data_IF_739359938050
#
_entry.id   IF_739359938050
#
_cell.length_a   1.000
_cell.length_b   1.000
_cell.length_c   1.000
_cell.angle_alpha   90.00
_cell.angle_beta   90.00
_cell.angle_gamma   90.00
#
_symmetry.space_group_name_H-M   'P 1'
#
loop_
_entity.id
_entity.type
_entity.pdbx_description
1 polymer ?
#
# COMPACT_ATOMS: atom_id res chain seq x y z
N UNK A 1 -0.74 13.57 -22.50
CA UNK A 1 -1.97 12.10 -21.86
C UNK A 1 -1.91 11.93 -20.08
N UNK A 2 -0.58 11.79 -20.10
CA UNK A 2 -0.37 11.66 -18.55
C UNK A 2 -0.78 12.75 -17.60
N UNK A 3 -0.81 14.00 -17.81
CA UNK A 3 -0.72 15.17 -17.29
C UNK A 3 -2.30 15.16 -16.61
N UNK A 4 -3.21 14.31 -16.89
CA UNK A 4 -4.78 14.39 -17.14
C UNK A 4 -4.93 13.66 -16.19
N UNK A 5 -3.95 12.67 -15.49
CA UNK A 5 -4.24 11.53 -13.97
C UNK A 5 -3.93 12.13 -13.14
N UNK A 6 -2.88 12.93 -12.94
CA UNK A 6 -3.18 14.21 -11.54
C UNK A 6 -4.74 14.29 -10.87
N UNK A 7 -4.65 14.08 -9.93
CA UNK A 7 -5.92 14.19 -8.67
C UNK A 7 -6.04 15.76 -8.52
N UNK A 8 -4.66 16.43 -8.50
CA UNK A 8 -4.84 17.39 -8.23
C UNK A 8 -4.02 18.34 -9.04
N UNK A 9 -4.26 19.47 -9.37
CA UNK A 9 -3.78 20.48 -10.43
C UNK A 9 -2.85 21.35 -10.14
N UNK A 10 -2.55 21.30 -8.61
CA UNK A 10 -1.71 22.20 -8.04
C UNK A 10 -0.11 22.05 -8.49
N UNK A 11 0.62 22.42 -9.16
CA UNK A 11 2.11 22.35 -8.93
C UNK A 11 2.56 21.64 -8.41
N UNK A 12 3.78 20.74 -8.31
CA UNK A 12 4.30 19.34 -7.44
C UNK A 12 5.60 21.19 -6.70
N UNK A 13 5.07 20.96 -5.64
CA UNK A 13 5.67 22.20 -4.21
C UNK A 13 4.78 23.18 -3.92
N UNK A 14 3.95 23.47 -3.98
CA UNK A 14 2.98 23.92 -3.62
C UNK A 14 2.20 23.06 -2.05
N UNK A 15 2.61 23.36 -1.09
CA UNK A 15 2.13 23.46 -0.02
C UNK A 15 0.96 24.08 0.49
N UNK A 16 -0.11 23.42 0.45
CA UNK A 16 -1.43 24.26 0.90
C UNK A 16 -2.66 24.73 0.40
N UNK A 17 -2.51 23.77 -1.18
CA UNK A 17 -4.10 24.24 -1.83
C UNK A 17 -4.51 23.14 -1.61
N UNK A 18 -5.33 22.59 -0.76
CA UNK A 18 -6.13 21.41 -0.67
C UNK A 18 -7.85 21.50 -1.68
N UNK A 19 -7.81 21.04 -2.62
CA UNK A 19 -8.92 20.75 -3.84
C UNK A 19 -10.31 20.15 -2.89
N UNK A 20 -11.38 21.25 -3.25
CA UNK A 20 -12.37 20.40 -2.64
C UNK A 20 -13.27 19.03 -3.30
N UNK A 21 -13.22 18.35 -2.46
CA UNK A 21 -13.86 16.98 -3.47
C UNK A 21 -15.28 16.77 -2.26
N UNK A 22 -16.06 16.04 -3.05
CA UNK A 22 -16.92 15.13 -2.35
C UNK A 22 -16.80 13.95 -2.53
N UNK A 23 -17.26 13.38 -1.34
CA UNK A 23 -16.40 11.98 -0.99
C UNK A 23 -17.99 10.98 -1.42
N UNK A 24 -17.77 9.63 -1.73
CA UNK A 24 -19.03 8.51 -1.41
C UNK A 24 -18.67 7.40 -0.45
N UNK A 25 -18.99 7.11 0.64
CA UNK A 25 -18.67 6.20 0.95
C UNK A 25 -19.95 5.13 1.32
N UNK A 26 -20.16 3.44 0.56
CA UNK A 26 -21.60 2.95 0.82
C UNK A 26 -20.85 2.02 1.52
N UNK A 27 -21.91 1.72 2.79
CA UNK A 27 -21.80 0.31 3.20
C UNK A 27 -22.49 -1.04 2.74
N UNK A 28 -21.81 -2.12 2.30
CA UNK A 28 -22.20 -3.31 1.59
C UNK A 28 -22.72 -4.24 3.30
N UNK A 29 -22.84 -3.75 4.15
CA UNK A 29 -22.73 -4.83 5.22
C UNK A 29 -21.83 -4.99 6.26
N UNK A 30 -20.50 -4.37 5.70
CA UNK A 30 -18.88 -4.74 5.78
C UNK A 30 -18.95 -4.21 6.95
N UNK A 31 -18.13 -5.40 8.16
CA UNK A 31 -17.45 -5.26 9.70
C UNK A 31 -16.50 -4.02 9.34
N UNK A 32 -16.76 -3.38 10.72
CA UNK A 32 -15.70 -2.11 10.45
C UNK A 32 -15.65 -0.63 9.46
N UNK A 33 -17.51 -0.64 8.71
CA UNK A 33 -17.47 0.77 8.02
C UNK A 33 -17.23 1.93 8.43
N UNK A 34 -17.42 1.90 9.68
CA UNK A 34 -16.99 3.83 10.22
C UNK A 34 -15.39 4.17 10.03
N UNK A 35 -14.63 2.42 10.22
CA UNK A 35 -13.32 2.82 10.31
C UNK A 35 -12.68 2.52 8.60
N UNK A 36 -13.10 2.19 7.88
CA UNK A 36 -13.08 2.46 6.27
C UNK A 36 -13.49 3.45 6.08
N UNK A 37 -14.24 4.68 6.64
CA UNK A 37 -14.49 5.84 6.12
C UNK A 37 -13.29 6.72 7.06
N UNK A 38 -13.30 6.52 7.90
CA UNK A 38 -12.35 7.22 8.64
C UNK A 38 -10.97 7.04 7.87
N UNK A 39 -10.45 6.19 7.46
CA UNK A 39 -9.32 5.63 6.69
C UNK A 39 -9.59 6.25 5.05
N UNK A 40 -11.02 6.58 4.68
CA UNK A 40 -10.71 6.91 3.15
C UNK A 40 -10.56 8.57 3.47
N UNK A 41 -10.88 8.86 4.39
CA UNK A 41 -10.57 10.52 5.02
C UNK A 41 -9.22 11.02 4.99
N UNK A 42 -8.64 10.14 5.34
CA UNK A 42 -7.17 10.13 5.45
C UNK A 42 -6.57 9.84 4.18
N UNK A 43 -6.86 8.82 3.41
CA UNK A 43 -6.47 9.09 2.16
C UNK A 43 -6.84 9.99 1.44
N UNK A 44 -7.84 10.82 1.32
CA UNK A 44 -8.05 12.28 0.53
C UNK A 44 -7.31 12.63 1.18
N UNK A 45 -7.08 13.50 2.38
CA UNK A 45 -6.25 13.96 2.97
C UNK A 45 -5.19 13.95 2.32
N UNK A 46 -4.26 12.43 2.17
CA UNK A 46 -3.04 12.18 2.42
C UNK A 46 -2.75 12.61 0.29
N UNK A 47 -3.84 12.82 -0.45
CA UNK A 47 -4.19 12.94 -2.06
C UNK A 47 -3.92 14.66 -1.95
N UNK A 48 -3.91 15.27 -1.11
CA UNK A 48 -4.18 16.32 -1.00
C UNK A 48 -5.46 17.03 -1.52
N UNK A 49 -6.57 16.50 -0.51
CA UNK A 49 -7.90 17.01 -0.93
C UNK A 49 -8.58 16.93 0.41
N UNK A 50 -9.90 17.75 0.07
CA UNK A 50 -10.70 18.69 0.98
C UNK A 50 -11.92 18.00 1.41
N UNK A 51 -12.21 17.36 1.89
CA UNK A 51 -14.00 16.73 2.49
C UNK A 51 -14.53 18.20 2.13
N UNK A 52 -15.35 18.44 1.13
CA UNK A 52 -16.56 19.28 0.94
C UNK A 52 -18.10 18.86 1.82
N UNK A 53 -18.04 17.72 1.25
CA UNK A 53 -19.39 16.94 1.83
C UNK A 53 -18.92 15.63 1.67
N UNK A 54 -19.60 14.57 2.31
CA UNK A 54 -19.83 12.80 2.29
C UNK A 54 -20.92 12.51 1.93
N UNK A 55 -21.36 12.03 1.26
CA UNK A 55 -22.55 11.54 0.90
C UNK A 55 -22.30 9.48 1.13
N UNK A 56 -22.89 9.34 1.97
CA UNK A 56 -22.91 7.99 2.70
C UNK A 56 -24.21 7.51 2.97
N UNK A 57 -24.18 5.73 2.65
CA UNK A 57 -25.72 5.06 2.59
C UNK A 57 -25.34 3.71 2.66
N UNK A 58 -26.45 2.83 3.52
CA UNK A 58 -26.13 1.27 3.41
C UNK A 58 -26.79 1.02 2.41
N UNK A 59 -26.58 -0.48 1.44
CA UNK A 59 -27.10 -1.12 0.42
C UNK A 59 -26.20 -2.50 0.85
N UNK A 60 -27.47 -3.50 -0.15
CA UNK A 60 -26.74 -4.81 -0.10
C UNK A 60 -26.15 -4.88 -1.42
N UNK A 61 -26.13 -4.81 -2.38
CA UNK A 61 -25.47 -4.28 -3.20
C UNK A 61 -25.30 -3.36 -4.51
N UNK A 62 -24.10 -2.58 -4.90
CA UNK A 62 -23.98 -2.01 -5.92
C UNK A 62 -24.24 -2.19 -7.04
N UNK A 63 -25.06 -0.57 -7.30
CA UNK A 63 -26.06 -0.44 -8.65
C UNK A 63 -25.13 -0.88 -9.82
N UNK A 64 -25.25 -1.69 -10.76
CA UNK A 64 -24.92 -2.04 -12.11
C UNK A 64 -24.47 -0.59 -12.77
N UNK A 65 -25.32 0.23 -13.10
CA UNK A 65 -25.19 1.83 -13.69
C UNK A 65 -24.38 2.84 -13.25
N UNK A 66 -24.55 2.72 -11.73
CA UNK A 66 -24.06 4.03 -10.95
C UNK A 66 -23.59 3.82 -9.90
N UNK A 67 -23.56 2.70 -9.64
CA UNK A 67 -22.87 2.27 -8.35
C UNK A 67 -23.61 2.05 -6.98
N UNK A 68 -23.93 3.84 -6.89
CA UNK A 68 -24.73 4.73 -5.83
C UNK A 68 -26.32 3.76 -6.28
N UNK A 69 -26.80 4.10 -7.41
CA UNK A 69 -28.08 4.18 -7.47
C UNK A 69 -28.75 5.82 -7.71
N UNK A 70 -30.37 5.78 -8.36
CA UNK A 70 -30.12 6.79 -8.86
C UNK A 70 -30.25 7.92 -7.67
N UNK A 71 -31.08 7.57 -6.47
CA UNK A 71 -31.46 8.63 -5.30
C UNK A 71 -30.05 9.22 -4.62
N UNK A 72 -28.97 8.20 -4.85
CA UNK A 72 -27.63 8.94 -4.26
C UNK A 72 -27.19 9.94 -4.90
N UNK A 73 -27.32 9.25 -6.28
CA UNK A 73 -26.65 10.15 -7.22
C UNK A 73 -27.29 11.56 -7.59
N UNK A 74 -28.29 11.99 -7.12
CA UNK A 74 -29.13 13.29 -6.68
C UNK A 74 -28.50 13.95 -5.81
N UNK A 75 -28.01 13.26 -4.53
CA UNK A 75 -27.42 14.09 -3.35
C UNK A 75 -26.21 13.90 -3.66
N UNK A 76 -25.64 13.53 -4.30
CA UNK A 76 -24.36 13.62 -4.83
C UNK A 76 -24.04 15.23 -5.70
N UNK A 77 -25.09 14.97 -6.72
CA UNK A 77 -25.32 15.89 -7.53
C UNK A 77 -25.60 17.43 -6.70
N UNK A 78 -26.55 17.10 -6.15
CA UNK A 78 -26.64 18.61 -4.74
C UNK A 78 -25.42 18.95 -4.72
N UNK A 79 -24.68 18.08 -3.36
CA UNK A 79 -23.58 18.38 -3.05
C UNK A 79 -22.39 19.01 -4.08
N UNK A 80 -22.19 18.61 -4.76
CA UNK A 80 -20.95 18.86 -6.37
C UNK A 80 -21.83 20.30 -6.19
N UNK A 81 -22.79 21.20 -6.74
CA UNK A 81 -23.65 21.97 -6.85
C UNK A 81 -23.23 22.62 -6.08
N UNK A 82 -24.05 22.54 -4.42
CA UNK A 82 -23.64 23.23 -2.73
C UNK A 82 -21.89 23.46 -2.97
N UNK A 83 -21.31 22.62 -3.23
CA UNK A 83 -19.65 23.05 -2.49
C UNK A 83 -18.91 23.70 -3.80
N UNK A 84 -19.02 23.43 -4.66
CA UNK A 84 -18.47 23.63 -5.91
C UNK A 84 -17.38 23.27 -6.84
N UNK A 85 -17.39 21.82 -5.60
CA UNK A 85 -16.49 20.95 -5.87
C UNK A 85 -16.46 19.99 -7.36
N UNK A 86 -15.32 20.32 -8.34
CA UNK A 86 -15.65 19.51 -9.30
C UNK A 86 -14.86 17.74 -9.66
N UNK A 87 -14.63 17.27 -8.39
CA UNK A 87 -14.49 16.10 -7.68
C UNK A 87 -15.17 15.35 -7.38
N UNK A 88 -15.42 14.23 -7.53
CA UNK A 88 -16.03 12.98 -6.54
C UNK A 88 -15.16 11.66 -6.35
N UNK A 89 -14.96 11.82 -5.20
CA UNK A 89 -13.84 10.14 -4.94
C UNK A 89 -14.93 9.32 -4.13
N UNK A 90 -14.88 7.89 -4.84
CA UNK A 90 -15.48 7.10 -4.29
C UNK A 90 -14.87 5.89 -3.47
N UNK A 91 -15.05 5.32 -2.61
CA UNK A 91 -14.29 4.43 -1.56
C UNK A 91 -14.05 3.12 -1.80
N UNK A 92 -14.78 2.65 -2.86
CA UNK A 92 -15.04 1.47 -3.49
C UNK A 92 -14.22 1.63 -4.98
N UNK A 93 -13.71 0.34 -5.51
CA UNK A 93 -13.48 0.35 -6.74
C UNK A 93 -14.82 0.40 -8.04
N UNK A 94 -14.19 1.20 -8.91
CA UNK A 94 -15.74 1.25 -10.01
C UNK A 94 -15.82 0.68 -10.84
N UNK A 95 -16.72 -0.12 -11.82
CA UNK A 95 -16.15 -0.28 -12.99
C UNK A 95 -16.43 1.14 -14.09
N UNK A 96 -15.33 1.09 -15.31
CA UNK A 96 -15.50 2.26 -16.08
C UNK A 96 -16.82 2.48 -16.61
N UNK A 97 -18.17 1.61 -16.69
CA UNK A 97 -19.50 1.93 -17.05
C UNK A 97 -19.81 3.35 -15.91
N UNK A 98 -19.84 2.46 -14.70
CA UNK A 98 -20.30 3.19 -13.90
C UNK A 98 -19.32 4.35 -13.36
N UNK A 99 -18.11 4.51 -13.11
CA UNK A 99 -17.37 5.81 -13.82
C UNK A 99 -17.59 6.68 -14.65
N UNK A 100 -18.23 6.49 -15.83
CA UNK A 100 -18.51 7.36 -16.89
C UNK A 100 -19.59 7.62 -16.85
N UNK A 101 -20.57 7.00 -16.10
CA UNK A 101 -21.89 7.58 -16.14
C UNK A 101 -22.02 7.92 -14.79
N UNK A 102 -21.37 7.91 -13.69
CA UNK A 102 -21.13 9.12 -12.77
C UNK A 102 -20.77 10.25 -13.32
N UNK A 103 -19.59 10.28 -13.98
CA UNK A 103 -18.81 11.55 -14.44
C UNK A 103 -20.12 12.40 -15.56
N UNK A 104 -21.01 11.35 -15.89
CA UNK A 104 -21.81 12.42 -17.26
C UNK A 104 -22.84 12.87 -16.31
N UNK A 105 -23.45 11.90 -15.22
CA UNK A 105 -24.29 12.58 -14.66
C UNK A 105 -24.10 13.59 -13.78
N UNK A 106 -23.05 13.79 -13.04
CA UNK A 106 -22.76 14.52 -11.83
C UNK A 106 -22.10 15.84 -12.97
N UNK A 107 -21.46 15.54 -13.94
CA UNK A 107 -20.81 16.75 -14.72
C UNK A 107 -19.39 16.85 -13.78
N UNK A 108 -18.96 16.31 -12.96
CA UNK A 108 -17.29 16.35 -12.02
C UNK A 108 -17.09 14.87 -12.72
N UNK A 109 -15.42 15.19 -12.58
CA UNK A 109 -14.62 13.97 -12.29
C UNK A 109 -14.33 13.26 -11.04
N UNK A 110 -14.97 11.83 -11.62
CA UNK A 110 -15.07 10.53 -10.52
C UNK A 110 -13.88 9.89 -10.51
N UNK A 111 -13.31 9.61 -9.29
CA UNK A 111 -12.30 9.02 -9.03
C UNK A 111 -12.58 7.78 -7.90
N UNK A 112 -12.00 6.76 -8.30
CA UNK A 112 -12.25 5.80 -7.31
C UNK A 112 -11.51 5.40 -6.17
N UNK A 113 -11.20 4.18 -4.79
CA UNK A 113 -10.47 4.22 -4.53
C UNK A 113 -8.79 3.74 -4.57
N UNK A 114 -8.58 3.01 -5.75
CA UNK A 114 -7.64 2.79 -6.87
C UNK A 114 -6.94 3.68 -7.33
N UNK A 115 -7.73 3.95 -7.72
CA UNK A 115 -7.13 5.54 -9.20
C UNK A 115 -6.10 6.28 -8.10
N UNK A 116 -6.93 6.55 -7.10
CA UNK A 116 -7.21 7.71 -5.48
C UNK A 116 -5.27 7.33 -4.67
N UNK A 117 -5.30 5.83 -4.65
CA UNK A 117 -3.77 5.23 -4.08
C UNK A 117 -2.87 5.31 -5.18
N UNK A 118 -2.75 5.64 -6.38
CA UNK A 118 -2.18 5.66 -7.17
C UNK A 118 -1.77 6.74 -7.19
N UNK A 119 -2.74 7.50 -7.12
CA UNK A 119 -2.45 9.15 -7.35
C UNK A 119 -1.16 9.69 -6.18
N UNK A 120 -1.69 8.65 -4.89
CA UNK A 120 -0.85 8.95 -3.77
C UNK A 120 0.37 8.29 -3.92
N UNK A 121 0.62 7.26 -4.99
CA UNK A 121 1.78 6.95 -4.88
C UNK A 121 2.72 7.35 -6.24
N UNK A 122 2.11 8.07 -7.07
CA UNK A 122 2.97 9.01 -7.88
C UNK A 122 3.40 9.91 -7.35
N UNK A 123 2.85 10.77 -6.05
CA UNK A 123 3.11 12.15 -5.61
C UNK A 123 4.18 11.80 -4.76
N UNK A 124 4.23 10.53 -3.75
CA UNK A 124 5.64 9.99 -2.93
C UNK A 124 6.79 9.58 -3.65
N UNK A 125 6.78 9.00 -5.23
CA UNK A 125 7.65 7.97 -5.63
C UNK A 125 8.98 9.34 -5.52
N UNK A 126 9.99 8.87 -5.38
CA UNK A 126 11.10 9.73 -5.32
C UNK A 126 12.23 9.24 -6.07
N UNK A 127 12.36 7.65 -6.06
CA UNK A 127 13.62 7.29 -6.56
C UNK A 127 12.87 7.17 -8.09
N UNK A 128 14.04 6.63 -9.35
CA UNK A 128 13.73 6.31 -10.38
C UNK A 128 13.22 5.21 -11.04
N UNK A 129 13.47 4.51 -9.65
CA UNK A 129 12.78 2.74 -9.62
C UNK A 129 11.21 2.96 -9.11
N UNK A 130 10.72 3.87 -7.97
CA UNK A 130 9.69 3.63 -7.49
C UNK A 130 8.55 4.64 -8.66
N UNK A 131 9.59 5.29 -9.16
CA UNK A 131 8.48 6.75 -10.56
C UNK A 131 8.32 5.44 -11.57
N UNK A 132 9.43 4.68 -12.14
CA UNK A 132 9.04 3.50 -12.82
C UNK A 132 7.49 2.55 -12.33
N UNK A 133 7.69 1.99 -11.34
CA UNK A 133 6.79 1.34 -11.10
C UNK A 133 5.54 1.97 -10.91
N UNK A 134 5.20 3.16 -10.14
CA UNK A 134 3.92 3.74 -10.33
C UNK A 134 3.49 4.17 -11.61
N UNK A 135 3.99 4.63 -12.49
CA UNK A 135 3.95 4.82 -13.67
C UNK A 135 3.41 3.61 -14.53
N UNK A 136 4.12 2.72 -14.33
CA UNK A 136 3.84 1.32 -14.77
C UNK A 136 2.38 0.53 -14.77
N UNK A 137 2.28 0.69 -12.69
CA UNK A 137 0.87 0.50 -12.56
C UNK A 137 -0.27 1.31 -12.81
N UNK A 138 0.14 2.69 -12.82
CA UNK A 138 -1.23 3.27 -13.71
C UNK A 138 -1.16 2.97 -15.05
N UNK A 139 -0.40 2.93 -15.90
CA UNK A 139 -0.75 2.26 -17.40
C UNK A 139 -1.10 1.20 -17.18
N UNK A 140 -1.17 0.22 -16.39
CA UNK A 140 -1.62 -1.17 -16.66
C UNK A 140 -3.06 -0.82 -16.04
N UNK A 141 -3.12 0.15 -15.06
CA UNK A 141 -5.09 0.47 -14.54
C UNK A 141 -5.88 1.54 -15.69
N UNK A 142 -4.74 1.99 -16.52
CA UNK A 142 -5.12 2.89 -17.36
C UNK A 142 -6.03 1.84 -18.61
N UNK A 143 -5.04 0.79 -18.86
CA UNK A 143 -4.97 0.25 -19.93
C UNK A 143 -6.56 -0.98 -19.81
N UNK A 144 -7.12 -1.19 -18.57
CA UNK A 144 -8.14 -1.82 -17.99
C UNK A 144 -9.49 -1.37 -18.22
N UNK A 145 -9.34 0.22 -18.35
CA UNK A 145 -10.28 1.44 -18.34
C UNK A 145 -10.86 1.72 -19.69
N UNK A 146 -9.52 1.60 -20.85
CA UNK A 146 -9.72 1.76 -22.20
C UNK A 146 -10.36 1.04 -22.71
N UNK A 147 -10.02 -0.26 -22.62
CA UNK A 147 -10.88 -1.78 -23.20
C UNK A 147 -12.52 -1.93 -22.87
N UNK A 148 -13.10 -1.36 -22.23
CA UNK A 148 -14.21 -1.08 -21.45
C UNK A 148 -14.67 -0.28 -21.77
N UNK A 149 -14.41 1.15 -21.98
CA UNK A 149 -14.84 2.05 -22.30
C UNK A 149 -15.35 3.16 -23.56
N UNK A 150 -15.28 2.26 -24.77
CA UNK A 150 -15.74 2.36 -25.99
C UNK A 150 -16.58 1.69 -26.73
N UNK A 151 -16.86 0.58 -26.31
CA UNK A 151 -17.85 -0.27 -26.90
C UNK A 151 -19.53 0.44 -27.24
N UNK A 152 -19.32 1.62 -26.52
CA UNK A 152 -21.00 2.56 -27.35
C UNK A 152 -20.45 2.63 -28.16
N UNK A 153 -19.59 3.40 -28.85
CA UNK A 153 -18.78 4.27 -29.63
C UNK A 153 -19.91 3.31 -31.39
N UNK A 154 -19.12 1.61 -31.25
CA UNK A 154 -19.17 0.81 -31.82
C UNK A 154 -20.89 0.74 -32.17
N UNK A 155 -21.94 0.78 -31.80
CA UNK A 155 -23.27 0.60 -32.37
C UNK A 155 -23.94 2.02 -32.69
N UNK A 156 -22.67 3.34 -32.62
CA UNK A 156 -23.75 4.00 -33.23
C UNK A 156 -23.61 4.69 -34.85
N UNK A 157 -23.12 3.92 -35.25
CA UNK A 157 -23.01 4.16 -36.99
C UNK A 157 -22.70 2.90 -37.24
N UNK A 158 -24.04 1.94 -37.11
CA UNK A 158 -24.59 0.94 -38.32
C UNK A 158 -23.93 0.97 -39.99
N UNK A 159 -22.80 -0.01 -40.06
CA UNK A 159 -22.42 0.25 -41.37
C UNK A 159 -21.70 -0.78 -41.84
N UNK A 160 -21.82 -2.12 -42.34
CA UNK A 160 -20.99 -3.49 -42.39
C UNK A 160 -19.70 -2.75 -43.22
N UNK A 161 -18.31 -2.70 -42.65
CA UNK A 161 -17.22 -2.70 -43.47
C UNK A 161 -16.26 -1.11 -42.93
N UNK A 162 -17.32 0.26 -42.34
CA UNK A 162 -16.38 1.08 -42.26
C UNK A 162 -15.96 1.06 -40.79
N UNK A 163 -14.43 1.62 -40.93
CA UNK A 163 -13.63 1.36 -39.72
C UNK A 163 -13.84 3.38 -39.43
N UNK A 164 -14.76 4.02 -38.03
CA UNK A 164 -14.47 4.88 -37.69
C UNK A 164 -13.38 5.87 -37.47
N UNK A 165 -13.17 7.17 -37.62
CA UNK A 165 -11.77 7.85 -37.21
C UNK A 165 -11.39 7.38 -35.74
N UNK A 166 -12.67 7.04 -34.74
CA UNK A 166 -12.42 6.97 -33.34
C UNK A 166 -11.94 5.75 -32.82
N UNK A 167 -12.25 4.11 -33.63
CA UNK A 167 -11.73 2.94 -33.85
C UNK A 167 -9.76 2.94 -34.06
N UNK A 168 -9.21 3.94 -34.93
CA UNK A 168 -8.11 4.54 -35.36
C UNK A 168 -7.38 4.90 -33.84
N UNK A 169 -8.11 5.60 -33.22
CA UNK A 169 -7.11 6.14 -32.60
C UNK A 169 -7.46 5.17 -30.93
N UNK A 170 -8.25 5.08 -31.07
CA UNK A 170 -8.20 3.95 -29.52
C UNK A 170 -7.60 2.59 -29.99
N UNK A 171 -7.04 2.20 -30.85
CA UNK A 171 -6.56 0.97 -31.19
C UNK A 171 -4.54 1.42 -31.41
N UNK A 172 -4.78 2.94 -32.05
CA UNK A 172 -3.49 3.54 -31.44
C UNK A 172 -3.01 3.84 -30.51
N UNK A 173 -3.66 4.47 -29.87
CA UNK A 173 -3.54 4.40 -28.22
C UNK A 173 -3.27 3.28 -27.26
N UNK A 174 -3.98 2.28 -27.53
CA UNK A 174 -3.46 1.36 -27.30
C UNK A 174 -2.48 0.63 -27.17
N UNK A 175 -1.84 0.68 -28.41
CA UNK A 175 -0.59 0.10 -29.11
C UNK A 175 0.47 0.64 -28.34
N UNK A 176 0.25 2.33 -28.34
CA UNK A 176 1.47 2.99 -27.59
C UNK A 176 1.29 2.64 -25.85
N UNK A 177 0.05 2.48 -25.25
CA UNK A 177 0.41 2.01 -24.03
C UNK A 177 1.30 0.55 -23.92
N UNK A 178 0.50 -0.01 -24.74
CA UNK A 178 1.18 -1.72 -24.76
C UNK A 178 2.74 -1.67 -25.01
N UNK A 179 3.53 -0.87 -26.05
CA UNK A 179 4.47 -0.60 -26.09
C UNK A 179 5.65 0.16 -24.84
N UNK A 180 4.56 1.29 -23.95
CA UNK A 180 5.06 1.72 -23.22
C UNK A 180 5.14 1.13 -21.88
N UNK A 181 4.27 0.16 -21.71
CA UNK A 181 4.09 -1.15 -20.87
C UNK A 181 5.37 -2.04 -20.49
N UNK A 182 5.61 -2.54 -21.74
CA UNK A 182 6.83 -3.24 -22.31
C UNK A 182 8.12 -2.71 -22.10
N UNK A 183 8.35 -1.37 -22.58
CA UNK A 183 9.44 -1.17 -22.12
C UNK A 183 9.77 -0.56 -20.68
N UNK A 184 8.80 -0.29 -19.78
CA UNK A 184 8.95 -0.46 -18.51
C UNK A 184 9.29 -1.23 -17.79
N UNK A 185 8.33 -2.52 -18.03
CA UNK A 185 9.16 -3.51 -17.51
C UNK A 185 10.48 -4.17 -17.86
N UNK A 186 11.15 -4.45 -18.90
CA UNK A 186 12.30 -4.00 -19.63
C UNK A 186 13.04 -3.02 -18.46
N UNK A 187 12.82 -1.74 -18.46
CA UNK A 187 13.74 -1.24 -16.90
C UNK A 187 13.31 -1.93 -15.88
N UNK A 188 12.51 -2.10 -15.19
CA UNK A 188 12.40 -2.65 -13.81
C UNK A 188 13.06 -4.24 -13.96
N UNK A 189 12.93 -4.98 -14.71
CA UNK A 189 13.56 -6.59 -15.04
C UNK A 189 15.17 -6.00 -14.97
N UNK A 190 15.59 -5.23 -15.30
CA UNK A 190 17.31 -5.03 -15.26
C UNK A 190 17.61 -3.94 -14.19
N UNK A 191 16.78 -3.29 -13.69
CA UNK A 191 16.93 -2.81 -11.97
C UNK A 191 16.90 -4.14 -11.29
N UNK A 192 15.99 -4.76 -11.24
CA UNK A 192 15.95 -5.94 -10.07
C UNK A 192 17.44 -7.28 -10.31
N UNK A 193 17.96 -7.60 -11.59
CA UNK A 193 19.09 -7.80 -12.17
C UNK A 193 20.16 -6.78 -11.13
N UNK A 194 20.36 -6.35 -11.38
CA UNK A 194 21.45 -5.33 -10.40
C UNK A 194 21.17 -5.28 -9.28
N UNK A 195 19.77 -5.59 -8.57
CA UNK A 195 19.70 -5.24 -6.94
C UNK A 195 20.32 -6.74 -6.56
N UNK A 196 20.10 -7.64 -7.32
CA UNK A 196 20.18 -9.02 -7.03
C UNK A 196 21.70 -9.09 -6.73
N UNK A 197 22.37 -8.62 -7.74
CA UNK A 197 24.04 -8.60 -7.86
C UNK A 197 24.11 -8.37 -6.29
N UNK A 198 23.96 -7.03 -6.52
CA UNK A 198 23.92 -6.06 -4.83
C UNK A 198 24.27 -7.25 -3.80
N UNK A 199 22.90 -7.68 -4.10
CA UNK A 199 22.22 -8.77 -2.67
C UNK A 199 22.91 -9.67 -1.99
N UNK A 200 23.11 -10.32 -3.66
CA UNK A 200 24.51 -11.17 -3.18
C UNK A 200 25.47 -11.15 -2.92
N UNK A 201 26.61 -10.21 -3.12
CA UNK A 201 27.68 -9.47 -2.35
C UNK A 201 27.13 -9.10 -0.74
N UNK A 202 25.95 -8.65 -0.63
CA UNK A 202 25.77 -8.34 0.73
C UNK A 202 25.85 -10.03 1.58
N UNK A 203 25.43 -11.04 0.72
CA UNK A 203 24.87 -11.98 1.66
C UNK A 203 26.09 -12.45 1.80
N UNK A 204 27.26 -12.15 1.14
CA UNK A 204 28.57 -13.12 1.45
C UNK A 204 28.94 -12.59 2.68
N UNK A 205 28.83 -11.49 3.40
CA UNK A 205 29.27 -10.75 4.06
C UNK A 205 27.88 -11.56 6.05
N UNK A 206 26.90 -12.05 5.33
CA UNK A 206 26.12 -12.56 6.54
C UNK A 206 25.73 -11.82 7.31
N UNK A 207 25.37 -10.36 7.27
CA UNK A 207 24.21 -9.29 7.52
C UNK A 207 23.20 -9.87 7.93
N UNK A 208 22.53 -10.17 9.36
CA UNK A 208 21.21 -10.29 9.74
C UNK A 208 20.19 -9.28 9.32
N UNK A 209 19.28 -9.65 8.11
CA UNK A 209 18.24 -8.64 7.87
C UNK A 209 17.03 -8.37 7.91
N UNK A 210 16.89 -7.14 8.79
CA UNK A 210 15.13 -6.93 9.23
C UNK A 210 14.14 -6.22 8.41
N UNK A 211 13.10 -6.46 8.54
CA UNK A 211 11.67 -5.59 7.42
C UNK A 211 10.94 -4.99 8.35
N UNK A 212 10.99 -3.66 8.44
CA UNK A 212 9.45 -3.49 8.48
C UNK A 212 8.30 -3.54 8.21
N UNK A 213 7.88 -4.33 8.41
CA UNK A 213 6.01 -4.45 7.60
C UNK A 213 4.78 -3.99 8.48
N UNK A 214 3.47 -3.52 8.46
CA UNK A 214 2.34 -3.00 8.73
C UNK A 214 1.63 -2.73 8.20
N UNK A 215 0.57 -2.22 8.79
CA UNK A 215 -0.70 -1.38 8.60
C UNK A 215 0.56 -0.04 8.43
N UNK A 216 -0.61 1.25 7.47
CA UNK A 216 -0.15 2.60 7.20
C UNK A 216 -0.09 3.21 8.51
N UNK A 217 0.33 3.92 8.94
CA UNK A 217 0.29 4.89 9.86
C UNK A 217 0.75 4.42 11.34
N UNK A 218 1.25 2.92 11.50
CA UNK A 218 1.32 2.23 12.55
C UNK A 218 2.61 2.64 13.05
N UNK A 219 3.28 3.32 12.79
CA UNK A 219 4.50 4.09 12.75
C UNK A 219 6.13 3.58 12.84
N UNK A 220 5.99 2.77 11.38
CA UNK A 220 6.92 2.23 10.55
C UNK A 220 7.99 3.12 10.14
N UNK A 221 7.61 4.02 9.87
CA UNK A 221 9.02 5.02 9.54
C UNK A 221 9.60 5.47 10.96
N UNK A 222 8.61 5.92 11.77
CA UNK A 222 9.06 6.65 13.15
C UNK A 222 9.86 5.79 14.39
N UNK A 223 9.44 4.49 13.95
CA UNK A 223 10.20 3.58 14.51
C UNK A 223 11.78 2.70 13.63
N UNK A 224 11.97 3.70 12.28
CA UNK A 224 13.07 3.04 11.60
C UNK A 224 14.20 3.99 12.28
N UNK A 225 13.54 5.66 12.04
CA UNK A 225 14.17 7.05 12.63
C UNK A 225 14.55 6.61 13.92
N UNK A 226 13.88 5.85 14.74
CA UNK A 226 14.16 5.71 16.03
C UNK A 226 15.25 4.76 16.53
N UNK A 227 15.44 3.38 15.53
CA UNK A 227 16.49 2.95 15.80
C UNK A 227 17.83 3.03 14.76
N UNK A 228 17.72 3.54 13.86
CA UNK A 228 18.71 4.23 12.53
C UNK A 228 19.20 5.86 13.19
N UNK A 229 18.85 6.30 14.29
CA UNK A 229 19.05 7.53 14.18
C UNK A 229 18.92 8.81 13.21
N UNK A 230 17.92 8.08 12.35
CA UNK A 230 18.13 8.90 10.99
C UNK A 230 16.64 9.40 11.17
N UNK A 231 16.68 10.93 10.00
CA UNK A 231 16.20 12.18 10.06
C UNK A 231 15.02 11.59 8.49
N UNK A 232 14.77 10.49 8.54
CA UNK A 232 13.86 10.15 7.21
C UNK A 232 12.19 10.74 7.57
N UNK A 233 12.05 11.15 6.55
CA UNK A 233 10.56 11.51 6.23
C UNK A 233 9.41 10.52 7.30
N UNK A 234 9.09 11.13 8.07
CA UNK A 234 7.91 10.35 8.98
C UNK A 234 6.93 11.34 9.18
N UNK A 235 5.42 11.55 8.22
CA UNK A 235 4.21 12.08 8.31
C UNK A 235 3.21 11.55 8.72
N UNK A 236 2.04 11.99 10.10
CA UNK A 236 0.84 11.37 10.02
C UNK A 236 0.17 11.29 8.58
N UNK A 237 0.31 10.61 7.30
CA UNK A 237 0.13 10.78 6.27
C UNK A 237 0.52 9.56 5.96
N UNK A 238 -1.16 8.49 4.80
CA UNK A 238 -1.01 7.35 4.05
C UNK A 238 0.08 7.62 3.64
N UNK A 239 0.82 6.07 3.60
CA UNK A 239 1.67 5.97 2.80
C UNK A 239 2.93 7.21 2.42
N UNK A 240 3.41 7.13 3.65
CA UNK A 240 4.39 8.51 3.74
C UNK A 240 6.00 7.51 3.26
N UNK A 241 6.15 6.46 3.67
CA UNK A 241 7.12 6.09 2.65
C UNK A 241 6.28 5.10 1.57
N UNK A 242 7.20 5.13 0.69
CA UNK A 242 6.90 4.24 -0.53
C UNK A 242 8.46 3.77 -1.37
N UNK A 243 9.46 4.41 -1.55
CA UNK A 243 10.37 3.66 -1.42
C UNK A 243 11.25 3.10 -0.67
N UNK A 244 11.81 1.86 -0.52
CA UNK A 244 12.37 1.61 0.90
C UNK A 244 13.45 1.91 1.08
N UNK A 245 13.79 2.34 2.08
CA UNK A 245 15.52 2.55 2.57
C UNK A 245 15.71 1.54 3.69
N UNK A 246 17.35 1.31 3.41
CA UNK A 246 17.52 0.74 4.38
C UNK A 246 19.11 1.00 4.79
N UNK A 247 19.14 1.06 6.61
CA UNK A 247 20.20 1.18 6.89
C UNK A 247 20.93 0.72 7.97
N UNK A 248 22.15 0.67 7.92
CA UNK A 248 22.67 -0.26 9.03
C UNK A 248 22.82 -0.13 10.71
N UNK A 249 22.23 -0.96 11.39
CA UNK A 249 21.74 -0.33 13.09
C UNK A 249 23.17 -1.49 13.75
N UNK A 250 23.77 -0.58 14.64
CA UNK A 250 24.58 -1.41 15.14
C UNK A 250 23.69 -1.40 16.58
N UNK A 251 23.89 -3.05 17.04
CA UNK A 251 23.43 -3.75 18.48
C UNK A 251 24.72 -3.54 19.34
N UNK A 252 24.03 -4.13 20.28
CA UNK A 252 25.29 -4.59 21.58
C UNK A 252 26.31 -4.90 21.25
N UNK A 253 27.36 -5.49 21.71
CA UNK A 253 28.39 -6.42 21.66
C UNK A 253 29.00 -6.30 20.07
N UNK A 254 28.95 -5.23 19.61
CA UNK A 254 29.51 -5.43 18.36
C UNK A 254 28.90 -6.04 17.00
N UNK A 255 27.32 -6.45 17.41
CA UNK A 255 26.50 -7.29 16.22
C UNK A 255 25.95 -5.87 15.26
N UNK A 256 26.19 -6.02 14.15
CA UNK A 256 24.95 -5.56 13.06
C UNK A 256 24.02 -5.82 12.43
N UNK A 257 22.98 -5.44 12.00
CA UNK A 257 21.65 -5.64 11.42
C UNK A 257 21.46 -4.81 10.19
N UNK A 258 20.83 -4.95 9.33
CA UNK A 258 20.44 -3.88 8.20
C UNK A 258 18.74 -3.59 8.24
N UNK A 259 18.03 -2.85 8.54
CA UNK A 259 16.79 -2.84 8.94
C UNK A 259 16.55 -2.24 7.72
N UNK A 260 15.12 -2.15 7.14
CA UNK A 260 14.47 -1.97 6.02
C UNK A 260 13.42 -1.47 6.34
N UNK A 261 12.72 0.18 6.12
CA UNK A 261 11.13 1.10 5.97
C UNK A 261 10.57 0.38 4.67
N UNK A 262 9.71 -0.35 4.39
CA UNK A 262 8.78 -0.50 3.89
C UNK A 262 7.69 0.18 3.44
N UNK A 263 6.75 0.12 2.09
CA UNK A 263 5.23 0.64 2.37
C UNK A 263 4.20 -0.19 3.00
N UNK A 264 3.53 1.30 3.81
CA UNK A 264 2.54 0.34 4.73
C UNK A 264 1.56 -0.05 3.56
N UNK A 265 0.72 -1.19 4.19
CA UNK A 265 -0.19 -1.72 3.77
C UNK A 265 -1.69 -0.78 4.09
N UNK A 266 -2.58 -1.35 3.20
CA UNK A 266 -3.84 -0.96 3.88
C UNK A 266 -5.13 -1.79 3.16
N UNK A 267 -6.06 -1.50 3.91
CA UNK A 267 -7.45 -2.34 3.62
C UNK A 267 -8.08 -2.37 2.15
N UNK A 268 -7.94 -3.65 1.76
CA UNK A 268 -8.54 -3.89 0.39
C UNK A 268 -7.00 -3.12 -0.86
N UNK A 269 -5.92 -3.33 -0.47
CA UNK A 269 -4.48 -3.38 -1.57
C UNK A 269 -5.63 -3.83 -3.29
N UNK A 270 -5.54 -3.24 -3.79
CA UNK A 270 -5.59 -4.00 -5.01
C UNK A 270 -4.42 -4.59 -6.02
N UNK A 271 -4.25 -5.94 -5.91
CA UNK A 271 -3.43 -7.27 -6.24
C UNK A 271 -2.94 -6.77 -7.53
N UNK A 272 -3.63 -5.61 -8.59
CA UNK A 272 -2.41 -5.02 -9.41
C UNK A 272 -1.51 -4.40 -8.86
N UNK A 273 -1.98 -3.46 -7.95
CA UNK A 273 -0.43 -2.62 -7.02
C UNK A 273 0.14 -3.65 -6.46
N UNK A 274 -0.22 -4.57 -6.11
CA UNK A 274 1.10 -5.48 -4.86
C UNK A 274 1.64 -6.16 -5.96
N UNK A 275 1.17 -6.91 -7.13
CA UNK A 275 2.25 -7.19 -8.60
C UNK A 275 2.82 -5.94 -8.90
N UNK A 276 2.48 -4.54 -8.63
CA UNK A 276 3.26 -3.96 -9.83
C UNK A 276 4.61 -3.41 -8.45
N UNK A 277 4.27 -3.31 -7.36
CA UNK A 277 5.67 -2.81 -6.11
C UNK A 277 5.86 -4.22 -5.45
N UNK A 278 6.05 -5.42 -5.95
CA UNK A 278 6.72 -6.82 -5.97
C UNK A 278 8.33 -6.44 -5.87
N UNK A 279 8.60 -5.30 -6.28
CA UNK A 279 9.99 -4.86 -6.34
C UNK A 279 10.28 -4.18 -5.00
N UNK A 280 9.51 -3.32 -4.53
CA UNK A 280 9.52 -2.82 -3.15
C UNK A 280 9.38 -3.42 -2.39
N UNK A 281 9.09 -4.33 -2.20
CA UNK A 281 8.71 -6.00 -0.94
C UNK A 281 9.31 -6.84 -1.24
N UNK A 282 10.38 -7.23 -2.08
CA UNK A 282 11.85 -8.05 -2.36
C UNK A 282 12.80 -8.04 -1.00
N UNK A 283 12.20 -6.40 -0.51
CA UNK A 283 13.17 -6.39 0.66
C UNK A 283 12.52 -7.28 1.64
N UNK A 284 11.35 -7.54 1.58
CA UNK A 284 10.40 -7.89 2.94
C UNK A 284 10.76 -9.66 2.91
N UNK A 285 10.53 -9.69 1.23
CA UNK A 285 10.64 -11.61 0.88
C UNK A 285 12.04 -11.84 1.08
N UNK A 286 13.38 -11.52 1.19
CA UNK A 286 14.51 -11.74 1.53
C UNK A 286 15.34 -11.19 3.01
N UNK A 287 14.42 -10.76 3.74
CA UNK A 287 14.38 -10.24 5.37
C UNK A 287 14.73 -12.01 5.96
N UNK A 288 15.63 -11.98 7.11
CA UNK A 288 15.86 -12.86 7.73
C UNK A 288 14.53 -12.58 9.54
N UNK A 289 13.89 -11.62 9.65
CA UNK A 289 13.49 -11.63 10.11
C UNK A 289 12.27 -10.38 10.05
N UNK A 290 11.03 -10.40 10.11
CA UNK A 290 9.59 -8.96 10.13
C UNK A 290 9.86 -8.27 11.50
N UNK A 291 9.36 -7.42 11.72
CA UNK A 291 8.94 -6.46 12.62
C UNK A 291 7.71 -6.33 12.18
N UNK A 292 6.37 -6.80 12.12
CA UNK A 292 5.42 -6.53 11.99
C UNK A 292 4.88 -5.35 13.35
N UNK A 293 4.41 -3.76 12.85
CA UNK A 293 4.58 -2.99 13.55
C UNK A 293 3.06 -2.49 13.42
N UNK A 294 2.60 -2.97 14.78
CA UNK A 294 1.03 -2.49 14.66
C UNK A 294 1.09 -1.23 15.58
N UNK A 295 -0.14 -0.48 15.16
CA UNK A 295 -1.00 0.37 15.77
C UNK A 295 -1.71 0.10 17.27
N UNK A 296 -1.09 0.03 18.77
CA UNK A 296 -1.85 -0.13 19.76
C UNK A 296 -2.87 0.60 19.97
N UNK A 297 -3.23 1.45 19.62
CA UNK A 297 -4.25 2.55 19.43
C UNK A 297 -5.71 2.29 18.66
N UNK A 298 -5.27 1.62 17.55
CA UNK A 298 -5.98 1.12 16.47
C UNK A 298 -7.54 0.24 17.04
N UNK A 299 -8.74 0.50 17.42
CA UNK A 299 -9.81 -0.64 17.43
C UNK A 299 -9.82 -1.81 16.48
N UNK A 300 -9.60 -1.77 15.24
CA UNK A 300 -9.54 -2.65 14.54
C UNK A 300 -7.82 -3.47 14.05
N UNK A 301 -7.09 -3.53 15.16
CA UNK A 301 -5.83 -3.87 15.31
C UNK A 301 -5.88 -5.13 14.77
N UNK A 302 -6.29 -6.09 15.51
CA UNK A 302 -6.25 -7.48 15.02
C UNK A 302 -6.95 -7.62 13.45
N UNK A 303 -7.80 -7.23 13.08
CA UNK A 303 -7.95 -6.99 11.34
C UNK A 303 -6.97 -6.65 10.72
N UNK A 304 -6.04 -5.16 11.07
CA UNK A 304 -4.85 -4.90 10.52
C UNK A 304 -3.93 -5.99 10.35
N UNK A 305 -3.67 -6.97 11.40
CA UNK A 305 -2.51 -7.75 11.64
C UNK A 305 -2.95 -9.16 10.55
N UNK A 306 -4.47 -9.22 10.24
CA UNK A 306 -4.33 -10.74 9.62
C UNK A 306 -4.82 -10.21 7.89
N UNK A 307 -5.35 -8.50 7.83
CA UNK A 307 -4.57 -8.15 6.21
C UNK A 307 -3.63 -7.56 5.93
N UNK A 308 -2.76 -7.66 6.66
CA UNK A 308 -0.65 -7.79 6.26
C UNK A 308 -0.28 -9.49 6.11
N UNK A 309 -1.09 -10.24 7.16
CA UNK A 309 -0.89 -11.39 6.97
C UNK A 309 -1.50 -11.80 5.35
N UNK A 310 -2.06 -11.43 5.50
CA UNK A 310 -2.56 -11.93 3.92
C UNK A 310 -2.01 -11.42 2.83
N UNK A 311 -1.59 -9.95 2.74
CA UNK A 311 -0.51 -10.04 1.85
C UNK A 311 0.76 -10.52 1.89
N UNK A 312 1.72 -10.68 3.23
CA UNK A 312 2.63 -11.24 3.17
C UNK A 312 2.73 -12.68 2.54
N UNK A 313 0.98 -13.71 2.55
CA UNK A 313 1.17 -14.75 2.51
C UNK A 313 1.21 -14.77 0.59
N UNK A 314 0.62 -13.60 -0.27
CA UNK A 314 0.44 -13.25 -1.23
C UNK A 314 1.76 -13.40 -1.92
N UNK A 315 2.58 -12.65 -1.33
CA UNK A 315 4.11 -12.27 -1.87
C UNK A 315 4.84 -13.45 -1.39
N UNK A 316 4.49 -14.52 -0.80
CA UNK A 316 5.51 -15.41 -0.22
C UNK A 316 6.63 -15.23 0.92
N UNK A 317 6.40 -14.00 1.80
CA UNK A 317 6.69 -13.45 3.01
C UNK A 317 6.36 -14.08 4.16
N UNK A 318 5.21 -15.62 4.59
CA UNK A 318 4.36 -15.80 5.57
C UNK A 318 5.50 -16.92 6.40
N UNK A 319 6.57 -17.39 5.80
CA UNK A 319 7.71 -18.69 6.52
C UNK A 319 8.42 -17.39 7.26
N UNK A 320 8.78 -16.34 6.62
CA UNK A 320 9.77 -15.50 7.59
C UNK A 320 8.96 -15.43 8.97
N UNK A 321 10.10 -15.63 9.92
CA UNK A 321 10.08 -15.47 11.47
C UNK A 321 9.49 -13.93 11.62
N UNK A 322 8.38 -13.67 12.19
CA UNK A 322 7.72 -12.77 12.79
C UNK A 322 8.10 -12.02 14.32
N UNK A 323 8.09 -10.82 14.79
CA UNK A 323 8.01 -10.26 16.12
C UNK A 323 6.99 -8.91 15.78
N UNK A 324 5.90 -9.52 16.95
CA UNK A 324 4.97 -8.09 16.72
C UNK A 324 4.99 -7.08 17.48
N UNK A 325 5.20 -5.87 16.86
CA UNK A 325 5.72 -4.71 17.53
C UNK A 325 4.48 -4.02 17.89
N UNK A 326 4.21 -3.99 19.09
CA UNK A 326 2.50 -2.91 19.51
C UNK A 326 3.30 -1.67 20.22
N UNK A 327 3.13 -0.51 18.87
CA UNK A 327 3.88 0.36 19.02
C UNK A 327 2.59 1.80 19.54
N UNK A 328 2.81 2.88 20.06
CA UNK A 328 1.80 3.82 20.29
C UNK A 328 1.36 3.68 21.40
N UNK A 329 2.12 3.05 22.59
CA UNK A 329 1.58 2.77 24.38
C UNK A 329 1.33 4.08 24.76
N UNK A 330 2.27 4.91 24.28
CA UNK A 330 2.16 6.42 24.76
C UNK A 330 0.56 6.71 25.05
N UNK A 331 -0.41 6.56 24.17
CA UNK A 331 -1.45 6.57 23.88
C UNK A 331 -2.83 5.33 23.69
N UNK A 332 -2.15 4.39 23.76
CA UNK A 332 -2.85 3.05 23.84
C UNK A 332 -3.98 2.91 25.19
N UNK A 333 -4.71 2.35 25.43
CA UNK A 333 -4.89 1.54 26.37
C UNK A 333 -5.51 0.32 26.57
N UNK A 334 -5.42 -0.60 27.34
CA UNK A 334 -5.78 -1.74 27.05
C UNK A 334 -7.51 -1.55 27.15
N UNK A 335 -7.87 -2.32 27.16
CA UNK A 335 -9.58 -3.29 27.10
C UNK A 335 -9.92 -3.21 28.46
N UNK A 336 -8.90 -3.15 29.72
CA UNK A 336 -9.26 -2.88 30.99
C UNK A 336 -8.95 -1.63 31.52
N UNK A 337 -8.70 -0.48 30.59
CA UNK A 337 -8.88 0.61 30.70
C UNK A 337 -7.58 1.26 31.79
N UNK A 338 -6.19 0.40 31.44
CA UNK A 338 -5.16 0.42 31.68
C UNK A 338 -4.25 1.05 30.90
N UNK A 339 -2.81 1.48 31.03
CA UNK A 339 -2.19 1.98 29.79
C UNK A 339 -1.20 0.74 29.53
N UNK A 340 -0.47 0.37 28.25
CA UNK A 340 0.24 -0.90 28.24
C UNK A 340 1.67 -0.22 29.08
N UNK A 341 2.07 -0.85 29.21
CA UNK A 341 3.76 -1.02 30.09
C UNK A 341 4.83 -1.79 28.80
N UNK A 342 5.50 -0.47 28.20
CA UNK A 342 6.74 -1.29 27.72
C UNK A 342 7.45 -2.60 28.26
N UNK A 343 7.53 -3.37 27.43
CA UNK A 343 8.35 -4.79 27.89
C UNK A 343 8.34 -5.62 26.46
N UNK A 344 8.16 -7.17 26.34
CA UNK A 344 8.30 -8.32 26.17
C UNK A 344 7.55 -9.18 26.54
N UNK A 345 6.20 -9.96 25.41
CA UNK A 345 6.19 -10.83 25.81
C UNK A 345 6.59 -12.11 24.90
N UNK A 346 6.78 -13.48 25.77
CA UNK A 346 7.44 -14.60 25.27
C UNK A 346 6.82 -15.53 24.86
N UNK A 347 6.76 -16.65 24.13
CA UNK A 347 5.66 -17.75 23.74
C UNK A 347 6.12 -18.89 24.43
N UNK A 348 5.53 -20.04 24.13
CA UNK A 348 5.77 -20.96 25.37
C UNK A 348 7.10 -21.63 25.46
N UNK A 349 7.66 -21.40 24.27
CA UNK A 349 9.23 -21.96 24.29
C UNK A 349 10.41 -20.25 24.63
N UNK A 350 9.74 -19.75 25.01
CA UNK A 350 10.82 -18.22 25.75
C UNK A 350 11.09 -17.53 24.42
N UNK A 351 10.67 -17.35 23.38
CA UNK A 351 10.94 -16.53 22.32
C UNK A 351 10.11 -15.13 22.50
N UNK A 352 11.01 -14.22 21.79
CA UNK A 352 9.94 -13.08 21.98
C UNK A 352 8.95 -12.77 20.70
N UNK A 353 7.91 -12.44 21.22
CA UNK A 353 6.72 -13.05 20.25
C UNK A 353 6.11 -11.48 20.19
N UNK A 354 6.12 -10.81 21.22
CA UNK A 354 5.60 -9.38 21.35
C UNK A 354 6.61 -8.50 22.07
N UNK A 355 6.95 -7.28 21.19
CA UNK A 355 7.29 -6.05 21.85
C UNK A 355 6.43 -5.24 21.87
N UNK A 356 5.97 -4.26 23.37
CA UNK A 356 5.08 -3.17 23.31
C UNK A 356 6.83 -1.58 24.03
N UNK A 357 6.35 -1.04 22.90
CA UNK A 357 6.82 0.23 22.96
C UNK A 357 5.68 1.33 22.06
N UNK A 358 6.70 2.69 22.54
CA UNK A 358 6.07 4.24 21.62
C UNK A 358 7.65 4.51 21.09
N UNK A 359 7.57 4.41 19.26
CA UNK A 359 8.41 4.94 18.20
C UNK A 359 8.70 6.57 18.70
N UNK A 360 7.57 7.21 18.75
CA UNK A 360 8.03 8.15 19.40
C UNK A 360 8.54 9.31 21.05
N UNK A 361 8.15 8.53 21.93
CA UNK A 361 8.67 8.89 22.66
C UNK A 361 9.67 8.05 23.35
N UNK A 362 10.23 6.89 22.36
CA UNK A 362 11.46 6.00 22.73
C UNK A 362 11.37 4.95 23.69
N UNK A 363 10.29 4.90 24.19
CA UNK A 363 9.63 4.09 25.50
C UNK A 363 9.55 2.77 24.89
N UNK A 364 10.75 2.03 25.27
CA UNK A 364 10.16 0.52 24.96
C UNK A 364 12.00 0.08 24.19
N UNK A 365 12.10 0.71 23.30
CA UNK A 365 13.25 0.88 22.56
C UNK A 365 14.62 0.00 22.95
N UNK A 366 14.93 -0.53 24.13
CA UNK A 366 15.60 -1.15 24.71
C UNK A 366 15.25 -2.63 24.41
N UNK A 367 13.69 -2.78 25.14
CA UNK A 367 13.17 -4.37 25.02
C UNK A 367 12.91 -4.71 23.12
N UNK A 368 12.95 -3.60 22.38
CA UNK A 368 12.95 -4.05 20.68
C UNK A 368 14.63 -4.67 20.97
N UNK A 369 15.45 -3.71 21.12
CA UNK A 369 16.84 -3.88 20.74
C UNK A 369 17.34 -5.51 21.20
N UNK A 370 16.84 -6.16 22.36
CA UNK A 370 17.03 -7.18 22.64
C UNK A 370 16.48 -8.14 21.84
N UNK A 371 15.37 -7.97 21.56
CA UNK A 371 14.27 -9.05 20.79
C UNK A 371 15.41 -9.13 19.36
N UNK A 372 16.14 -7.99 19.08
CA UNK A 372 17.34 -8.23 17.87
C UNK A 372 18.02 -8.94 18.31
N UNK A 373 18.38 -8.80 19.00
CA UNK A 373 19.84 -9.17 19.69
C UNK A 373 19.84 -10.78 19.66
N UNK A 374 18.55 -11.33 20.43
CA UNK A 374 18.26 -12.58 20.38
C UNK A 374 17.83 -13.29 19.35
N UNK A 375 17.47 -12.58 18.48
CA UNK A 375 17.30 -13.23 17.12
C UNK A 375 18.31 -13.06 16.40
N UNK A 376 19.54 -12.44 16.60
CA UNK A 376 20.55 -12.56 15.08
C UNK A 376 21.58 -13.53 16.27
N UNK A 377 21.50 -14.01 17.26
CA UNK A 377 21.91 -14.84 18.20
C UNK A 377 21.47 -16.40 17.69
N UNK A 378 20.33 -16.17 17.88
CA UNK A 378 19.59 -17.20 16.87
C UNK A 378 19.99 -17.26 15.63
N UNK A 379 20.01 -16.67 15.03
CA UNK A 379 20.52 -16.85 13.23
C UNK A 379 21.91 -17.42 13.18
N UNK A 380 22.67 -17.03 13.37
CA UNK A 380 24.41 -17.00 14.03
C UNK A 380 24.52 -18.88 14.50
N UNK A 381 23.82 -18.92 15.64
CA UNK A 381 23.70 -20.63 16.28
C UNK A 381 23.34 -21.64 14.54
N UNK A 382 22.36 -21.23 14.38
CA UNK A 382 21.88 -22.16 12.80
C UNK A 382 22.86 -21.87 11.56
N UNK A 383 23.48 -20.94 11.75
CA UNK A 383 24.71 -20.77 10.50
C UNK A 383 26.34 -21.56 11.27
N UNK A 384 26.10 -22.21 12.34
CA UNK A 384 27.20 -22.68 12.88
C UNK A 384 27.31 -23.98 13.17
N UNK A 385 26.04 -24.52 12.66
CA UNK A 385 25.69 -26.21 13.61
C UNK A 385 25.00 -26.75 11.60
N UNK A 386 26.03 -27.47 11.24
CA UNK A 386 25.01 -27.71 9.68
C UNK A 386 24.55 -29.22 10.17
N UNK A 387 24.37 -29.82 11.10
CA UNK A 387 23.86 -31.21 11.05
C UNK A 387 22.41 -31.17 11.12
N UNK A 388 21.57 -30.20 11.15
CA UNK A 388 20.24 -30.36 10.92
C UNK A 388 19.33 -29.94 9.64
N UNK A 389 20.33 -29.67 8.74
CA UNK A 389 19.65 -29.02 7.61
C UNK A 389 19.51 -30.45 6.67
N UNK A 390 19.18 -31.17 7.10
CA UNK A 390 18.71 -32.71 6.33
C UNK A 390 17.35 -32.84 6.31
N UNK A 391 16.35 -32.41 7.28
CA UNK A 391 15.07 -32.76 7.84
C UNK A 391 14.24 -32.19 6.64
N UNK A 392 14.53 -31.07 6.37
CA UNK A 392 13.40 -29.51 6.02
C UNK A 392 13.42 -29.13 4.86
N UNK A 393 13.73 -29.87 3.41
CA UNK A 393 13.83 -29.21 2.58
C UNK A 393 12.12 -29.37 1.86
N UNK A 394 11.77 -27.90 1.73
CA UNK A 394 10.41 -28.26 0.66
C UNK A 394 10.32 -28.38 -0.43
N UNK A 395 10.22 -29.94 -0.89
CA UNK A 395 10.24 -30.13 -1.99
C UNK A 395 9.81 -28.95 -3.13
N UNK A 396 10.56 -28.88 -4.39
CA UNK A 396 10.46 -27.73 -4.87
C UNK A 396 9.35 -28.32 -5.81
N UNK A 397 7.97 -28.01 -5.44
CA UNK A 397 6.75 -27.70 -6.49
C UNK A 397 6.63 -27.38 -7.70
N UNK A 398 7.18 -27.84 -8.65
CA UNK A 398 7.15 -27.52 -10.16
C UNK A 398 6.05 -26.35 -10.14
N UNK A 399 5.95 -25.53 -10.37
CA UNK A 399 4.23 -24.46 -10.65
C UNK A 399 4.25 -25.02 -12.30
N UNK A 400 3.35 -25.89 -12.73
CA UNK A 400 3.00 -25.80 -13.74
C UNK A 400 2.04 -24.70 -14.14
N UNK A 401 2.59 -23.94 -15.12
CA UNK A 401 2.06 -22.72 -15.74
C UNK A 401 0.73 -23.27 -16.44
N UNK A 402 -0.77 -23.06 -16.30
CA UNK A 402 -1.38 -23.10 -17.78
C UNK A 402 -1.96 -21.70 -18.35
#
# INVERSE_FOLDING_TARGET
MLDSYHITKAPPGTKDIFEPAVLLALDFGERGFSDSVAEFRLLCSSAGLREAAIVGGRRQKPDPAYFAGTGKVQEIAAAVAESGADLVVVNHQLSPAQQRNLEKELKARVVDRTTLILDIFAQRAQSHEGKIQVELAQLQHLATRLVRGWTHLERQKGGIGLRGPGETQLETDRRLLGVRVKALREKLEKLQRQREVQRRARNRGRVFSVSLVGYTNAGKSTLFNALTKADSYAANQLFATLDTTSRRVHLDQGRQIVVSDTVGFIRELPTTLVAAFRATLEETIHADLLLHVVDGVAPTRLDQIDEVNGVLREIGADAIPQVLVWNKIDAAVSERGARYTAGVERDEYGKIERVFLSAATREGLPFLRQALTEAVDAFRHRATDPAEHTADAPEARTVVVY
#
